data_IF_199490843958
#
_entry.id   IF_199490843958
#
_cell.length_a   1.000
_cell.length_b   1.000
_cell.length_c   1.000
_cell.angle_alpha   90.00
_cell.angle_beta   90.00
_cell.angle_gamma   90.00
#
_symmetry.space_group_name_H-M   'P 1'
#
loop_
_entity.id
_entity.type
_entity.pdbx_description
1 polymer ?
#
# COMPACT_ATOMS: atom_id res chain seq x y z
N UNK A 1 33.72 36.41 -54.59
CA UNK A 1 32.31 35.75 -55.00
C UNK A 1 31.97 35.15 -53.80
N UNK A 2 31.23 35.09 -53.22
CA UNK A 2 30.89 33.96 -52.19
C UNK A 2 31.51 32.65 -51.66
N UNK A 3 31.32 32.41 -50.46
CA UNK A 3 30.54 31.79 -49.12
C UNK A 3 30.75 30.29 -49.29
N UNK A 4 30.95 29.60 -48.06
CA UNK A 4 31.02 28.75 -47.71
C UNK A 4 31.69 27.93 -46.12
N UNK A 5 31.04 27.88 -45.17
CA UNK A 5 31.60 27.96 -43.97
C UNK A 5 32.15 26.58 -43.31
N UNK A 6 33.09 25.96 -43.08
CA UNK A 6 33.86 25.09 -41.92
C UNK A 6 32.61 25.25 -40.07
N UNK A 7 32.73 23.39 -40.15
CA UNK A 7 32.33 23.16 -39.20
C UNK A 7 32.85 21.62 -38.51
N UNK A 8 33.89 21.99 -38.01
CA UNK A 8 34.84 20.60 -37.32
C UNK A 8 34.11 20.57 -35.88
N UNK A 9 33.74 19.58 -35.78
CA UNK A 9 33.07 19.09 -34.18
C UNK A 9 34.08 18.00 -33.41
N UNK A 10 34.78 18.65 -32.72
CA UNK A 10 35.86 17.07 -31.78
C UNK A 10 35.25 17.41 -30.28
N UNK A 11 35.28 15.97 -29.71
CA UNK A 11 35.60 15.59 -28.18
C UNK A 11 33.85 14.96 -28.19
N UNK A 12 34.22 13.33 -27.21
CA UNK A 12 35.47 13.08 -26.58
C UNK A 12 34.83 11.48 -25.87
N UNK A 13 35.01 10.64 -25.79
CA UNK A 13 35.02 9.24 -25.62
C UNK A 13 34.68 9.36 -23.94
N UNK A 14 33.03 8.69 -23.52
CA UNK A 14 33.64 7.96 -21.90
C UNK A 14 32.66 6.56 -22.43
N UNK A 15 34.10 5.50 -21.63
CA UNK A 15 33.62 4.03 -21.13
C UNK A 15 32.00 4.45 -20.27
N UNK A 16 31.59 3.22 -20.09
CA UNK A 16 30.69 3.22 -19.25
C UNK A 16 30.72 1.92 -18.83
N UNK A 17 31.18 1.28 -17.75
CA UNK A 17 31.08 -0.37 -16.76
C UNK A 17 29.52 -0.73 -16.48
N UNK A 18 29.22 -1.69 -16.49
CA UNK A 18 28.78 -2.60 -15.93
C UNK A 18 28.47 -2.59 -14.31
N UNK A 19 27.63 -2.41 -13.80
CA UNK A 19 27.66 -2.39 -12.47
C UNK A 19 25.77 -2.78 -11.62
N UNK A 20 25.96 -4.18 -11.56
CA UNK A 20 24.43 -4.72 -10.80
C UNK A 20 24.28 -3.67 -9.63
N UNK A 21 23.41 -3.27 -8.86
CA UNK A 21 23.07 -2.70 -7.61
C UNK A 21 21.84 -3.27 -7.20
N UNK A 22 21.74 -4.33 -6.29
CA UNK A 22 20.97 -5.38 -5.52
C UNK A 22 20.37 -4.58 -4.23
N UNK A 23 19.03 -4.35 -4.46
CA UNK A 23 18.51 -3.91 -3.00
C UNK A 23 18.65 -4.70 -1.65
N UNK A 24 18.59 -4.65 -0.98
CA UNK A 24 19.15 -4.85 0.46
C UNK A 24 18.05 -5.49 1.01
N UNK A 25 18.19 -6.67 1.87
CA UNK A 25 16.78 -7.49 2.64
C UNK A 25 16.54 -6.72 3.91
N UNK A 26 15.46 -6.45 4.06
CA UNK A 26 14.72 -6.07 5.56
C UNK A 26 15.12 -7.30 7.02
N UNK A 27 15.93 -6.65 8.28
CA UNK A 27 15.76 -7.81 9.21
C UNK A 27 14.19 -8.36 9.33
N UNK A 28 15.27 -9.61 9.91
CA UNK A 28 13.53 -10.52 10.33
C UNK A 28 14.02 -10.41 11.85
N UNK A 29 12.60 -10.12 12.61
CA UNK A 29 12.11 -9.94 13.79
C UNK A 29 12.71 -11.43 14.27
N UNK A 30 13.68 -12.02 15.28
CA UNK A 30 13.69 -13.19 15.91
C UNK A 30 13.80 -13.11 17.32
N UNK A 31 12.75 -13.72 18.31
CA UNK A 31 12.53 -13.71 19.87
C UNK A 31 13.70 -13.45 20.76
N UNK A 32 13.28 -12.41 21.62
CA UNK A 32 13.41 -12.54 22.89
C UNK A 32 13.67 -13.30 23.84
N UNK A 33 14.15 -14.24 23.55
CA UNK A 33 13.89 -15.60 24.68
C UNK A 33 15.35 -16.49 24.87
N UNK A 34 16.74 -15.70 25.13
CA UNK A 34 17.43 -16.58 25.72
C UNK A 34 18.24 -15.79 25.73
N UNK A 35 18.94 -15.53 27.14
CA UNK A 35 20.23 -15.00 27.92
C UNK A 35 20.15 -14.73 29.34
N UNK A 36 19.45 -15.05 29.92
CA UNK A 36 19.91 -14.92 31.84
C UNK A 36 20.71 -16.19 31.87
N UNK A 37 22.40 -15.68 32.06
CA UNK A 37 22.81 -16.52 33.18
C UNK A 37 24.28 -15.99 33.28
N UNK A 38 24.52 -15.01 34.18
CA UNK A 38 25.91 -14.86 34.83
C UNK A 38 27.08 -14.00 34.50
N UNK A 39 28.04 -14.01 35.70
CA UNK A 39 27.83 -13.01 36.64
C UNK A 39 28.47 -11.70 36.40
N UNK A 40 28.16 -10.44 37.51
CA UNK A 40 29.16 -8.98 37.72
C UNK A 40 30.09 -9.38 37.69
N UNK A 41 30.96 -8.69 37.20
CA UNK A 41 32.28 -8.26 37.34
C UNK A 41 32.83 -6.67 37.57
N UNK A 42 33.61 -6.24 38.83
CA UNK A 42 34.34 -4.94 38.89
C UNK A 42 34.68 -4.32 37.86
N UNK A 43 34.37 -2.59 38.07
CA UNK A 43 34.58 -1.48 37.74
C UNK A 43 36.05 -1.53 37.23
N UNK A 44 36.99 -0.44 36.10
CA UNK A 44 36.79 0.97 36.56
C UNK A 44 36.57 2.03 35.40
N UNK A 45 36.26 3.26 35.74
CA UNK A 45 35.52 4.52 34.61
C UNK A 45 37.69 4.68 33.68
N UNK A 46 36.70 5.70 32.73
CA UNK A 46 37.60 6.92 32.29
C UNK A 46 37.40 6.72 30.75
N UNK A 47 36.69 8.35 29.74
CA UNK A 47 37.08 8.43 28.87
C UNK A 47 36.17 8.57 27.44
N UNK A 48 36.33 10.01 27.61
CA UNK A 48 35.49 10.50 26.39
C UNK A 48 35.15 9.98 25.02
N UNK A 49 33.73 10.07 24.63
CA UNK A 49 33.67 9.60 22.55
C UNK A 49 32.53 10.48 22.69
N UNK A 50 31.85 11.85 23.14
CA UNK A 50 31.05 12.57 22.45
C UNK A 50 31.24 13.74 21.59
N UNK A 51 32.85 13.70 21.56
CA UNK A 51 33.61 15.20 20.61
C UNK A 51 33.41 15.01 18.93
N UNK A 52 33.37 13.54 18.33
CA UNK A 52 33.49 13.21 17.08
C UNK A 52 32.88 13.19 15.85
N UNK A 53 31.58 13.53 16.25
CA UNK A 53 30.39 13.62 15.20
C UNK A 53 29.82 14.35 15.10
N UNK A 54 29.88 15.59 15.07
CA UNK A 54 29.20 17.27 14.90
C UNK A 54 29.90 18.21 14.70
N UNK A 55 30.66 18.14 13.06
CA UNK A 55 31.12 19.16 12.78
C UNK A 55 30.74 18.76 11.22
N UNK A 56 29.55 19.47 10.49
CA UNK A 56 29.20 19.53 9.52
C UNK A 56 30.06 20.49 9.13
N UNK A 57 31.17 20.57 8.44
CA UNK A 57 31.97 21.62 7.97
C UNK A 57 31.06 22.53 6.59
N UNK A 58 30.62 23.68 7.43
CA UNK A 58 30.21 24.72 6.45
C UNK A 58 31.39 25.90 6.82
N UNK A 59 32.04 26.31 5.54
CA UNK A 59 33.41 27.20 5.38
C UNK A 59 32.46 28.33 5.60
N UNK A 60 33.07 29.49 6.47
CA UNK A 60 32.01 30.63 6.03
C UNK A 60 32.71 31.23 5.06
N UNK A 61 31.67 31.61 4.31
CA UNK A 61 31.65 32.53 3.19
C UNK A 61 31.39 33.81 3.86
N UNK A 62 32.86 34.32 3.86
CA UNK A 62 32.86 36.15 4.00
C UNK A 62 32.22 36.81 3.06
N UNK A 63 30.88 37.35 3.70
CA UNK A 63 30.03 38.24 3.55
C UNK A 63 30.76 39.32 2.49
N UNK A 64 29.82 39.48 1.25
CA UNK A 64 30.18 40.63 0.36
C UNK A 64 30.23 41.89 1.17
N UNK A 65 30.78 42.47 0.97
CA UNK A 65 30.79 43.95 1.52
C UNK A 65 30.23 45.20 1.13
N UNK A 66 29.39 44.95 -0.13
CA UNK A 66 28.37 45.42 -0.30
C UNK A 66 27.06 45.43 0.76
N UNK A 67 27.29 44.03 1.64
CA UNK A 67 25.77 43.36 2.40
C UNK A 67 26.17 44.47 3.85
N UNK A 68 26.71 45.27 3.90
CA UNK A 68 27.02 45.80 4.96
C UNK A 68 26.43 46.81 5.41
N UNK A 69 26.44 47.62 4.04
CA UNK A 69 25.67 49.16 4.10
C UNK A 69 24.21 49.06 4.13
N UNK A 70 23.52 48.05 3.78
CA UNK A 70 21.83 48.09 3.74
C UNK A 70 21.46 46.08 4.49
N UNK A 71 21.50 46.24 5.44
CA UNK A 71 20.71 44.55 5.91
C UNK A 71 19.39 44.36 5.76
N UNK A 72 18.54 45.35 5.40
CA UNK A 72 16.94 45.24 4.69
C UNK A 72 16.67 44.08 4.19
N UNK A 73 17.77 43.52 2.60
CA UNK A 73 17.03 42.53 2.03
C UNK A 73 17.48 40.88 2.95
N UNK A 74 18.64 41.29 3.99
CA UNK A 74 18.75 39.88 4.44
C UNK A 74 17.47 39.63 5.94
N UNK A 75 17.57 40.74 6.33
CA UNK A 75 16.18 40.54 7.50
C UNK A 75 14.32 40.33 6.72
N UNK A 76 14.61 41.19 5.64
CA UNK A 76 13.17 40.80 4.83
C UNK A 76 13.20 39.27 4.50
N UNK A 77 14.51 38.63 3.84
CA UNK A 77 14.52 37.23 3.39
C UNK A 77 14.39 36.26 4.76
N UNK A 78 14.98 36.46 5.86
CA UNK A 78 14.93 35.94 7.28
C UNK A 78 13.26 35.92 7.65
N UNK A 79 12.79 36.93 7.44
CA UNK A 79 11.03 37.11 7.66
C UNK A 79 10.13 36.30 6.80
N UNK A 80 10.11 36.55 5.55
CA UNK A 80 10.10 35.42 4.57
C UNK A 80 10.14 34.23 4.57
N UNK A 81 11.26 33.63 4.83
CA UNK A 81 11.87 32.21 5.87
C UNK A 81 10.70 31.81 6.85
N UNK A 82 11.05 32.65 8.10
CA UNK A 82 10.05 32.20 9.13
C UNK A 82 8.11 32.32 8.61
N UNK A 83 7.60 33.45 8.07
CA UNK A 83 6.35 32.93 7.72
C UNK A 83 6.37 31.53 6.60
N UNK A 84 7.11 31.66 5.76
CA UNK A 84 7.17 29.99 5.49
C UNK A 84 7.16 29.20 5.94
N UNK A 85 7.83 29.05 7.11
CA UNK A 85 7.81 27.82 8.01
C UNK A 85 6.73 28.34 8.75
N UNK A 86 6.33 28.79 8.87
CA UNK A 86 4.72 28.50 10.17
C UNK A 86 3.45 28.32 8.99
N UNK A 87 3.56 28.61 7.85
CA UNK A 87 2.74 28.35 6.77
C UNK A 87 2.87 26.66 6.90
N UNK A 88 3.81 26.19 6.23
CA UNK A 88 4.00 24.72 6.26
C UNK A 88 3.89 24.35 7.61
N UNK A 89 3.99 24.53 9.15
CA UNK A 89 3.48 24.00 10.03
C UNK A 89 2.07 23.69 10.14
N UNK A 90 1.36 25.05 9.24
CA UNK A 90 -0.05 24.81 9.89
C UNK A 90 -0.74 23.93 8.69
N UNK A 91 -0.28 23.77 7.38
CA UNK A 91 -1.02 23.04 6.67
C UNK A 91 -0.02 21.57 7.13
N UNK A 92 0.67 21.41 7.20
CA UNK A 92 1.53 20.07 8.19
C UNK A 92 0.01 19.37 9.27
N UNK A 93 0.30 20.68 10.39
CA UNK A 93 -1.25 20.22 11.42
C UNK A 93 -2.57 19.65 10.42
N UNK A 94 -2.98 21.01 9.58
CA UNK A 94 -3.95 20.87 9.03
C UNK A 94 -3.86 19.44 8.53
N UNK A 95 -3.11 18.82 7.79
CA UNK A 95 -3.35 17.21 7.06
C UNK A 95 -3.16 16.39 8.09
N UNK A 96 -2.44 16.44 9.02
CA UNK A 96 -2.27 15.00 10.15
C UNK A 96 -3.93 15.46 10.49
N UNK A 97 -4.37 16.61 10.73
CA UNK A 97 -5.63 16.61 11.32
C UNK A 97 -6.38 15.72 10.40
N UNK A 98 -6.77 15.97 8.84
CA UNK A 98 -7.38 15.47 8.32
C UNK A 98 -7.28 13.90 8.12
N UNK A 99 -5.94 13.54 8.38
CA UNK A 99 -5.80 12.14 7.88
C UNK A 99 -6.32 11.07 8.89
N UNK A 100 -6.19 12.27 10.34
CA UNK A 100 -6.83 11.58 11.32
C UNK A 100 -8.32 10.94 11.31
N UNK A 101 -8.76 12.19 11.17
CA UNK A 101 -10.60 12.13 10.87
C UNK A 101 -10.89 11.23 9.78
N UNK A 102 -10.16 10.85 8.56
CA UNK A 102 -10.23 10.11 7.43
C UNK A 102 -10.13 8.72 8.13
N UNK A 103 -9.24 8.89 8.86
CA UNK A 103 -8.65 7.17 9.41
C UNK A 103 -9.68 6.62 10.56
N UNK A 104 -10.64 7.71 11.09
CA UNK A 104 -11.40 7.38 12.35
C UNK A 104 -12.96 7.30 11.35
N UNK A 105 -13.31 7.68 10.24
CA UNK A 105 -14.65 7.50 9.38
C UNK A 105 -14.00 6.01 8.68
N UNK A 106 -13.15 5.59 8.73
CA UNK A 106 -12.45 4.48 7.80
C UNK A 106 -12.35 3.38 8.90
N UNK A 107 -11.72 3.41 10.05
CA UNK A 107 -12.26 3.24 11.74
C UNK A 107 -13.72 2.64 11.61
N UNK A 108 -14.29 3.82 12.00
CA UNK A 108 -15.98 3.53 11.92
C UNK A 108 -16.30 2.58 10.88
N UNK A 109 -16.45 2.54 9.61
CA UNK A 109 -16.84 1.69 8.45
C UNK A 109 -16.17 0.50 9.29
N UNK A 110 -15.23 0.31 9.07
CA UNK A 110 -14.55 -1.10 9.10
C UNK A 110 -15.14 -1.74 10.16
N UNK A 111 -15.30 -0.66 11.55
CA UNK A 111 -16.08 -1.60 12.70
C UNK A 111 -17.75 -1.81 12.58
N UNK A 112 -18.12 -1.25 11.80
CA UNK A 112 -19.93 -1.48 11.52
C UNK A 112 -19.65 -2.80 10.54
N UNK A 113 -18.50 -2.63 9.34
CA UNK A 113 -18.88 -4.07 8.71
C UNK A 113 -18.43 -5.13 9.54
N UNK A 114 -17.58 -4.96 10.68
CA UNK A 114 -16.95 -6.33 11.42
C UNK A 114 -18.48 -6.51 12.20
N UNK A 115 -19.27 -5.40 12.83
CA UNK A 115 -20.66 -5.95 13.52
C UNK A 115 -21.25 -6.51 12.94
N UNK A 116 -21.88 -6.21 11.57
CA UNK A 116 -22.39 -6.84 10.11
C UNK A 116 -21.81 -8.56 9.83
N UNK A 117 -20.52 -8.74 10.45
CA UNK A 117 -19.81 -9.80 10.39
C UNK A 117 -20.30 -10.81 11.54
N UNK A 118 -20.31 -10.19 12.68
CA UNK A 118 -20.51 -11.08 13.60
C UNK A 118 -21.75 -11.55 14.09
N UNK A 119 -22.92 -10.73 13.33
CA UNK A 119 -24.45 -11.42 13.30
C UNK A 119 -24.56 -12.44 12.06
N UNK A 120 -24.52 -13.47 12.38
CA UNK A 120 -24.55 -14.86 11.56
C UNK A 120 -25.03 -14.64 10.21
N UNK A 121 -24.40 -14.64 9.63
CA UNK A 121 -24.55 -14.58 7.82
C UNK A 121 -25.38 -15.77 7.00
N UNK A 122 -26.86 -15.54 7.86
CA UNK A 122 -28.05 -16.19 7.04
C UNK A 122 -28.96 -14.53 6.80
N UNK A 123 -28.54 -13.57 5.91
CA UNK A 123 -29.32 -12.50 5.51
C UNK A 123 -30.46 -12.88 4.62
N UNK A 124 -30.71 -14.34 4.21
CA UNK A 124 -31.67 -14.84 3.18
C UNK A 124 -31.27 -14.18 1.83
N UNK A 125 -29.61 -14.23 1.67
CA UNK A 125 -29.49 -14.01 0.26
C UNK A 125 -29.65 -14.44 -0.84
N UNK A 126 -30.42 -14.06 -1.91
CA UNK A 126 -30.72 -14.94 -3.09
C UNK A 126 -29.60 -15.49 -4.15
N UNK A 127 -29.10 -16.47 -4.49
CA UNK A 127 -28.03 -16.95 -4.97
C UNK A 127 -28.28 -17.84 -5.96
N UNK A 128 -29.58 -17.54 -6.49
CA UNK A 128 -29.58 -18.58 -8.12
C UNK A 128 -29.02 -17.55 -9.37
N UNK A 129 -29.16 -16.65 -8.81
CA UNK A 129 -28.40 -15.88 -10.12
C UNK A 129 -26.91 -15.83 -10.52
N UNK A 130 -26.05 -16.45 -9.54
CA UNK A 130 -25.00 -17.49 -9.73
C UNK A 130 -24.65 -18.17 -10.63
N UNK A 131 -26.15 -19.11 -11.38
CA UNK A 131 -25.91 -20.20 -12.24
C UNK A 131 -24.99 -21.52 -11.64
N UNK A 132 -24.45 -22.05 -11.95
CA UNK A 132 -23.94 -23.42 -11.47
C UNK A 132 -22.56 -23.32 -11.10
N UNK A 133 -22.20 -22.52 -10.04
CA UNK A 133 -21.32 -22.32 -9.15
C UNK A 133 -21.40 -23.59 -8.16
N UNK A 134 -19.77 -24.04 -7.84
CA UNK A 134 -19.25 -24.89 -7.00
C UNK A 134 -20.18 -24.30 -5.33
N UNK A 135 -20.75 -25.58 -4.72
CA UNK A 135 -21.28 -25.76 -3.44
C UNK A 135 -20.61 -24.33 -2.34
N UNK A 136 -19.54 -25.06 -2.41
CA UNK A 136 -18.60 -24.14 -1.43
C UNK A 136 -18.23 -22.55 -2.03
N UNK A 137 -18.70 -21.81 -3.24
CA UNK A 137 -18.30 -21.06 -3.65
C UNK A 137 -19.27 -20.17 -3.49
N UNK A 138 -21.09 -20.81 -3.30
CA UNK A 138 -22.06 -20.38 -3.11
C UNK A 138 -22.24 -20.22 -1.54
N UNK A 139 -21.93 -21.07 -0.62
CA UNK A 139 -21.57 -20.83 0.89
C UNK A 139 -20.40 -19.57 1.36
N UNK A 140 -19.91 -19.26 0.14
CA UNK A 140 -18.62 -18.01 0.37
C UNK A 140 -19.57 -16.61 -0.09
N UNK A 141 -20.07 -17.31 -1.22
CA UNK A 141 -20.72 -15.75 -1.59
C UNK A 141 -22.04 -15.35 -0.49
N UNK A 142 -22.98 -16.24 0.03
CA UNK A 142 -23.89 -15.91 0.93
C UNK A 142 -23.35 -15.18 1.87
N UNK A 143 -21.95 -16.02 2.57
CA UNK A 143 -20.98 -15.32 3.65
C UNK A 143 -20.75 -13.88 3.24
N UNK A 144 -20.05 -13.41 2.40
CA UNK A 144 -19.35 -12.36 1.89
C UNK A 144 -20.56 -11.37 1.53
N UNK A 145 -20.96 -11.98 0.50
CA UNK A 145 -22.25 -11.18 0.23
C UNK A 145 -23.54 -10.55 1.63
N UNK A 146 -23.73 -11.82 2.27
CA UNK A 146 -24.73 -10.52 3.75
C UNK A 146 -23.75 -9.77 4.24
N UNK A 147 -22.60 -10.24 4.35
CA UNK A 147 -21.35 -8.74 5.23
C UNK A 147 -21.42 -7.50 4.71
N UNK A 148 -21.44 -7.65 3.34
CA UNK A 148 -21.14 -6.36 2.39
C UNK A 148 -22.35 -5.72 2.17
N UNK A 149 -23.56 -6.08 2.58
CA UNK A 149 -24.58 -5.14 1.69
C UNK A 149 -25.40 -6.14 0.59
N UNK A 150 -25.58 -7.22 0.61
CA UNK A 150 -26.03 -8.10 -0.51
C UNK A 150 -25.85 -7.14 -1.72
N UNK A 151 -24.50 -6.91 -2.33
CA UNK A 151 -24.00 -6.16 -4.09
C UNK A 151 -24.41 -7.52 -5.01
N UNK A 152 -24.44 -6.80 -6.38
CA UNK A 152 -24.74 -7.73 -7.06
C UNK A 152 -23.66 -8.39 -7.85
N UNK A 153 -23.93 -9.60 -7.69
CA UNK A 153 -22.86 -10.21 -7.88
C UNK A 153 -23.07 -11.12 -9.47
N UNK A 154 -21.72 -11.84 -9.87
CA UNK A 154 -21.62 -12.46 -10.88
C UNK A 154 -20.85 -13.88 -11.21
N UNK A 155 -21.87 -15.17 -11.20
CA UNK A 155 -21.21 -16.33 -10.69
C UNK A 155 -21.04 -17.09 -12.42
N UNK A 156 -21.13 -18.28 -12.42
CA UNK A 156 -21.32 -18.61 -13.29
C UNK A 156 -21.70 -17.84 -15.23
N UNK A 157 -20.62 -17.69 -16.13
CA UNK A 157 -20.75 -17.43 -17.23
C UNK A 157 -19.45 -17.44 -17.92
N UNK A 158 -19.94 -17.41 -19.26
CA UNK A 158 -18.58 -17.78 -20.52
C UNK A 158 -17.57 -16.30 -20.29
N UNK A 159 -17.09 -16.58 -20.57
CA UNK A 159 -15.44 -15.51 -20.28
C UNK A 159 -14.48 -15.98 -21.65
N UNK A 160 -13.93 -14.75 -21.98
CA UNK A 160 -12.74 -14.77 -22.78
C UNK A 160 -11.57 -14.84 -21.97
N UNK A 161 -10.28 -15.72 -22.08
CA UNK A 161 -8.94 -16.38 -21.89
C UNK A 161 -9.48 -17.15 -20.57
N UNK A 162 -8.06 -17.24 -20.00
CA UNK A 162 -8.30 -17.98 -18.55
C UNK A 162 -9.09 -17.38 -17.68
N UNK A 163 -10.26 -18.59 -17.34
CA UNK A 163 -11.28 -17.81 -15.96
C UNK A 163 -11.66 -18.94 -15.92
N UNK A 164 -11.70 -18.42 -14.47
CA UNK A 164 -12.78 -19.38 -13.68
C UNK A 164 -14.09 -19.38 -13.46
N UNK A 165 -14.86 -18.56 -14.15
CA UNK A 165 -16.24 -18.57 -14.03
C UNK A 165 -17.16 -19.34 -14.48
N UNK A 166 -16.71 -19.78 -15.92
CA UNK A 166 -17.21 -20.97 -16.32
C UNK A 166 -16.95 -22.32 -15.76
N UNK A 167 -16.11 -22.67 -14.78
CA UNK A 167 -15.96 -23.76 -14.22
C UNK A 167 -16.80 -23.65 -12.45
N UNK A 168 -17.49 -22.34 -12.55
CA UNK A 168 -18.19 -22.48 -10.96
C UNK A 168 -17.15 -21.98 -10.31
N UNK A 169 -16.28 -21.55 -10.64
CA UNK A 169 -14.85 -21.29 -9.13
C UNK A 169 -14.56 -20.04 -9.22
N UNK A 170 -15.31 -19.11 -9.44
CA UNK A 170 -15.11 -17.54 -9.29
C UNK A 170 -16.81 -16.74 -8.91
N UNK A 171 -16.24 -15.85 -8.48
CA UNK A 171 -16.95 -14.68 -8.37
C UNK A 171 -16.80 -13.75 -8.49
N UNK A 172 -17.68 -12.45 -8.79
CA UNK A 172 -17.76 -11.14 -8.88
C UNK A 172 -18.23 -10.27 -7.98
N UNK A 173 -17.52 -9.79 -7.05
CA UNK A 173 -18.64 -8.87 -6.34
C UNK A 173 -18.53 -7.44 -7.10
N UNK A 174 -19.70 -6.84 -7.47
CA UNK A 174 -19.88 -5.49 -7.88
C UNK A 174 -20.03 -4.62 -6.82
N UNK A 175 -18.96 -3.88 -6.28
CA UNK A 175 -19.14 -2.85 -5.68
C UNK A 175 -18.49 -1.39 -5.39
N UNK A 176 -18.68 -0.62 -4.82
CA UNK A 176 -17.73 0.83 -5.07
C UNK A 176 -16.60 0.59 -4.09
N UNK A 177 -15.59 1.41 -4.55
CA UNK A 177 -14.38 1.37 -4.16
C UNK A 177 -14.51 1.11 -2.46
N UNK A 178 -14.89 1.70 -1.42
CA UNK A 178 -14.47 1.52 0.00
C UNK A 178 -14.94 0.09 0.19
N UNK A 179 -16.29 0.20 -0.12
CA UNK A 179 -16.94 -1.77 0.06
C UNK A 179 -15.68 -2.81 -0.59
N UNK A 180 -15.14 -2.42 -1.46
CA UNK A 180 -14.49 -3.21 -2.12
C UNK A 180 -12.87 -3.74 -1.04
N UNK A 181 -12.48 -2.19 -0.98
CA UNK A 181 -11.55 -2.36 0.15
C UNK A 181 -11.60 -3.45 1.06
N UNK A 182 -13.00 -3.83 1.70
CA UNK A 182 -12.82 -3.98 3.21
C UNK A 182 -13.52 -5.74 2.33
N UNK A 183 -13.90 -5.33 1.86
CA UNK A 183 -14.15 -7.13 0.94
C UNK A 183 -13.38 -8.04 0.94
N UNK A 184 -11.99 -7.56 -0.30
CA UNK A 184 -11.15 -7.83 -0.40
C UNK A 184 -10.32 -8.46 0.58
N UNK A 185 -10.16 -7.47 1.67
CA UNK A 185 -9.63 -7.75 3.20
C UNK A 185 -9.76 -8.88 3.74
N UNK A 186 -11.29 -8.71 3.90
CA UNK A 186 -12.11 -9.93 4.55
C UNK A 186 -11.89 -11.16 3.55
N UNK A 187 -11.72 -11.46 2.57
CA UNK A 187 -11.74 -12.24 1.42
C UNK A 187 -10.44 -13.02 1.81
N UNK A 188 -9.07 -12.28 2.27
CA UNK A 188 -8.08 -12.24 2.36
C UNK A 188 -7.95 -13.07 3.78
N UNK A 189 -8.25 -12.37 4.96
CA UNK A 189 -8.42 -12.93 6.22
C UNK A 189 -9.14 -14.42 6.42
N UNK A 190 -9.99 -14.57 5.64
CA UNK A 190 -10.39 -16.27 5.54
C UNK A 190 -10.16 -16.84 4.50
N UNK A 191 -9.29 -16.57 4.08
CA UNK A 191 -8.95 -17.01 2.21
C UNK A 191 -8.92 -19.11 2.59
N UNK A 192 -8.18 -19.16 3.53
CA UNK A 192 -8.15 -20.81 4.27
C UNK A 192 -9.61 -21.76 4.53
N UNK A 193 -10.04 -20.81 5.30
CA UNK A 193 -11.19 -20.91 5.58
C UNK A 193 -12.63 -20.87 4.83
N UNK A 194 -12.79 -20.15 3.49
CA UNK A 194 -13.31 -19.79 2.63
C UNK A 194 -12.72 -20.75 1.20
N UNK A 195 -11.91 -21.33 1.47
CA UNK A 195 -11.06 -21.81 0.03
C UNK A 195 -10.51 -21.42 -1.23
N UNK A 196 -10.62 -20.15 -0.81
CA UNK A 196 -9.93 -19.06 -2.32
C UNK A 196 -8.54 -19.01 -2.13
N UNK A 197 -8.07 -19.15 -3.79
CA UNK A 197 -7.24 -19.34 -4.53
C UNK A 197 -6.71 -17.94 -4.29
N UNK A 198 -7.11 -17.37 -5.25
CA UNK A 198 -6.60 -16.11 -5.11
C UNK A 198 -8.07 -14.71 -5.18
N UNK A 199 -7.57 -13.56 -4.89
CA UNK A 199 -8.37 -11.78 -4.86
C UNK A 199 -8.04 -11.19 -5.99
N UNK A 200 -8.52 -10.72 -6.79
CA UNK A 200 -7.96 -9.97 -7.58
C UNK A 200 -8.90 -8.30 -7.30
N UNK A 201 -8.42 -7.08 -7.43
CA UNK A 201 -9.14 -5.86 -6.60
C UNK A 201 -7.91 -4.65 -6.92
N UNK A 202 -8.68 -3.69 -7.62
CA UNK A 202 -7.99 -3.04 -7.96
C UNK A 202 -6.40 -2.56 -9.13
N UNK A 203 -6.58 -3.89 -10.00
CA UNK A 203 -5.79 -4.13 -10.92
C UNK A 203 -4.19 -4.81 -10.22
N UNK A 204 -4.67 -5.61 -9.17
CA UNK A 204 -3.65 -6.29 -8.24
C UNK A 204 -4.18 -7.73 -8.08
N UNK A 205 -3.66 -8.86 -7.83
CA UNK A 205 -3.90 -10.08 -7.18
C UNK A 205 -3.11 -9.97 -6.37
N UNK A 206 -3.82 -10.99 -5.48
CA UNK A 206 -3.47 -11.39 -4.05
C UNK A 206 -3.77 -13.07 -3.73
N UNK A 207 -2.65 -14.37 -3.90
CA UNK A 207 -2.70 -15.20 -4.19
C UNK A 207 -2.20 -16.09 -1.81
N UNK A 208 -2.31 -14.57 -1.27
CA UNK A 208 -2.32 -15.21 0.02
C UNK A 208 -1.23 -14.66 0.78
N UNK A 209 0.30 -14.41 0.00
CA UNK A 209 1.02 -13.68 -0.31
C UNK A 209 1.48 -12.38 0.17
N UNK A 210 0.18 -11.59 -0.27
CA UNK A 210 0.49 -9.59 -0.49
C UNK A 210 0.66 -9.58 -1.74
N UNK A 211 -0.15 -8.25 -2.79
CA UNK A 211 -0.55 -8.01 -3.41
C UNK A 211 0.68 -7.85 -4.70
N UNK A 212 0.35 -7.89 -5.83
CA UNK A 212 0.84 -8.14 -7.15
C UNK A 212 0.53 -7.29 -8.29
N UNK A 213 1.01 -6.74 -8.40
CA UNK A 213 0.58 -5.25 -10.04
C UNK A 213 0.38 -6.53 -11.07
N UNK A 214 -1.29 -6.30 -11.62
CA UNK A 214 -1.16 -6.94 -12.81
C UNK A 214 -1.14 -5.84 -14.32
N UNK A 215 -0.90 -5.93 -15.29
CA UNK A 215 -0.78 -6.17 -16.91
C UNK A 215 -2.39 -5.28 -16.84
N UNK A 216 -2.21 -3.95 -17.48
CA UNK A 216 -3.50 -3.15 -18.06
C UNK A 216 -3.79 -4.22 -18.88
N UNK A 217 -5.02 -4.63 -18.79
CA UNK A 217 -6.61 -5.53 -19.31
C UNK A 217 -7.48 -4.80 -20.57
N UNK A 218 -7.29 -3.27 -20.26
CA UNK A 218 -8.20 -2.21 -20.91
C UNK A 218 -9.44 -1.89 -19.88
N UNK A 219 -9.06 -1.00 -19.35
CA UNK A 219 -10.90 -0.88 -19.07
C UNK A 219 -10.59 -1.04 -17.51
N UNK A 220 -12.21 -0.61 -17.01
CA UNK A 220 -12.61 -0.78 -15.14
C UNK A 220 -12.92 -1.99 -14.78
N UNK A 221 -13.88 -2.49 -16.03
CA UNK A 221 -14.36 -3.97 -15.88
C UNK A 221 -13.02 -5.09 -16.27
N UNK A 222 -12.09 -4.87 -16.89
CA UNK A 222 -10.74 -5.58 -16.86
C UNK A 222 -9.88 -5.76 -16.12
N UNK A 223 -9.56 -4.41 -15.69
CA UNK A 223 -8.61 -4.16 -14.69
C UNK A 223 -9.24 -4.41 -12.84
N UNK A 224 -10.48 -4.91 -12.74
CA UNK A 224 -11.11 -4.99 -11.49
C UNK A 224 -11.17 -3.40 -11.10
N UNK A 225 -11.27 -2.61 -11.25
CA UNK A 225 -11.53 -1.12 -10.95
C UNK A 225 -13.32 -1.37 -10.22
N UNK A 226 -14.13 -2.14 -10.77
CA UNK A 226 -15.61 -1.54 -10.48
C UNK A 226 -16.10 -3.10 -9.76
N UNK A 227 -15.37 -4.16 -9.15
CA UNK A 227 -15.70 -5.42 -8.95
C UNK A 227 -14.41 -5.90 -8.09
N UNK A 228 -14.89 -7.11 -6.89
CA UNK A 228 -13.81 -7.78 -6.46
C UNK A 228 -14.28 -8.99 -6.91
N UNK A 229 -13.01 -9.54 -7.36
CA UNK A 229 -13.09 -10.86 -8.35
C UNK A 229 -12.35 -12.00 -6.99
N UNK A 230 -13.08 -13.24 -7.02
CA UNK A 230 -12.35 -13.98 -5.93
C UNK A 230 -12.58 -15.68 -6.87
N UNK A 231 -11.51 -16.06 -6.92
CA UNK A 231 -11.31 -17.34 -7.66
C UNK A 231 -11.19 -18.25 -6.21
N UNK A 232 -11.48 -19.78 -6.24
CA UNK A 232 -11.97 -20.40 -5.39
C UNK A 232 -10.84 -22.17 -5.83
N UNK A 233 -10.79 -23.20 -4.97
CA UNK A 233 -9.80 -23.96 -5.26
C UNK A 233 -10.83 -25.17 -4.91
N UNK A 234 -11.00 -25.21 -3.55
CA UNK A 234 -12.02 -26.42 -3.02
C UNK A 234 -12.77 -25.85 -1.95
N UNK A 235 -13.51 -26.46 -1.27
CA UNK A 235 -14.25 -26.41 0.02
C UNK A 235 -12.94 -25.79 1.15
N UNK A 236 -13.03 -24.63 1.23
CA UNK A 236 -12.52 -24.49 2.57
C UNK A 236 -12.22 -25.07 3.87
N UNK A 237 -11.03 -25.10 4.97
CA UNK A 237 -11.22 -25.61 6.19
C UNK A 237 -10.71 -24.87 7.12
N UNK A 238 -11.30 -24.36 8.37
CA UNK A 238 -10.80 -23.63 9.28
C UNK A 238 -12.20 -23.27 9.60
N UNK A 239 -12.24 -22.14 10.63
CA UNK A 239 -13.39 -21.25 11.45
C UNK A 239 -13.54 -20.20 10.59
N UNK A 240 -14.43 -19.55 10.31
CA UNK A 240 -14.92 -18.65 9.62
C UNK A 240 -14.67 -17.19 10.68
N UNK A 241 -13.68 -16.15 9.93
CA UNK A 241 -13.32 -15.43 11.48
C UNK A 241 -14.23 -13.81 10.88
N UNK A 242 -14.51 -13.06 11.65
CA UNK A 242 -15.06 -11.40 11.40
C UNK A 242 -14.01 -10.98 9.98
N UNK A 243 -14.83 -9.97 9.85
CA UNK A 243 -14.10 -9.05 8.91
C UNK A 243 -14.35 -7.87 9.84
#
# INVERSE_FOLDING_TARGET
MRRGAAVVAVAGGALSLMGAAAPAAAPQVADVAALAQLPAQDLPAQGDVADVLLRSSVEPVAPDPDVLDDPSPLVKAVQMAEERLVRAEEERVAAEERAREEAEEAAAAAAEAERRASVGADCGLDTGQLGAVQDYVREAAEFLGCLFGEPTMHGVAGRAGTSDHPSGKAIDFMVDRATGDQLAACALRNQDALGISYVIWEQRINHGSGWEPMEDRGGATANHFDHVHISFESAGGGELTGC
#
